data_IF_455355255821
#
_entry.id   IF_455355255821
#
_cell.length_a   1.000
_cell.length_b   1.000
_cell.length_c   1.000
_cell.angle_alpha   90.00
_cell.angle_beta   90.00
_cell.angle_gamma   90.00
#
_symmetry.space_group_name_H-M   'P 1'
#
loop_
_entity.id
_entity.type
_entity.pdbx_description
1 polymer ?
#
# COMPACT_ATOMS: atom_id res chain seq x y z
N UNK A 1 -20.90 -6.10 17.79
CA UNK A 1 -20.34 -6.99 17.95
C UNK A 1 -19.63 -7.15 16.18
N UNK A 2 -18.26 -7.24 16.54
CA UNK A 2 -17.03 -8.32 17.21
C UNK A 2 -15.77 -7.26 18.02
N UNK A 3 -15.56 -6.22 18.93
CA UNK A 3 -14.90 -6.20 19.41
C UNK A 3 -13.71 -5.96 20.13
N UNK A 4 -12.94 -7.30 20.06
CA UNK A 4 -11.53 -7.83 20.12
C UNK A 4 -10.97 -8.65 19.73
N UNK A 5 -10.89 -8.29 18.10
CA UNK A 5 -9.35 -8.59 17.05
C UNK A 5 -8.53 -8.52 17.22
N UNK A 6 -7.60 -8.41 17.50
CA UNK A 6 -6.14 -8.40 17.39
C UNK A 6 -5.53 -8.61 16.61
N UNK A 7 -4.64 -7.86 16.25
CA UNK A 7 -4.04 -7.78 14.84
C UNK A 7 -2.60 -7.72 15.08
N UNK A 8 -1.28 -8.53 14.68
CA UNK A 8 -0.21 -8.86 14.55
C UNK A 8 0.63 -7.76 13.73
N UNK A 9 1.19 -6.76 14.24
CA UNK A 9 1.92 -6.02 13.39
C UNK A 9 3.35 -6.94 12.76
N UNK A 10 3.72 -5.73 11.94
CA UNK A 10 5.38 -6.85 11.64
C UNK A 10 6.52 -6.64 12.29
N UNK A 11 6.36 -5.87 13.69
CA UNK A 11 6.96 -5.60 14.55
C UNK A 11 7.09 -6.49 15.59
N UNK A 12 5.75 -7.79 15.66
CA UNK A 12 5.33 -8.52 16.36
C UNK A 12 4.87 -8.04 17.35
N UNK A 13 4.44 -6.55 17.38
CA UNK A 13 3.60 -6.54 18.43
C UNK A 13 1.87 -6.44 18.20
N UNK A 14 1.00 -6.76 19.30
CA UNK A 14 -0.35 -7.20 18.72
C UNK A 14 -1.44 -5.73 19.16
N UNK A 15 -1.78 -4.92 18.10
CA UNK A 15 -2.67 -4.03 18.72
C UNK A 15 -4.04 -4.31 18.31
N UNK A 16 -4.95 -3.56 19.07
CA UNK A 16 -6.30 -4.09 18.41
C UNK A 16 -7.06 -3.44 17.07
N UNK A 17 -7.64 -4.21 16.09
CA UNK A 17 -8.03 -3.91 15.14
C UNK A 17 -8.73 -2.37 15.10
N UNK A 18 -7.94 -1.46 13.43
CA UNK A 18 -8.76 -0.80 14.00
C UNK A 18 -9.39 -0.19 12.75
N UNK A 19 -10.50 -0.25 12.79
CA UNK A 19 -11.66 -0.09 11.10
C UNK A 19 -11.48 1.59 10.53
N UNK A 20 -11.28 2.39 11.57
CA UNK A 20 -11.86 3.69 11.16
C UNK A 20 -10.23 3.88 9.99
N UNK A 21 -8.88 3.16 10.45
CA UNK A 21 -7.95 3.52 9.78
C UNK A 21 -8.04 2.65 8.12
N UNK A 22 -8.56 1.56 8.07
CA UNK A 22 -9.24 0.68 7.13
C UNK A 22 -10.16 1.51 5.99
N UNK A 23 -11.01 2.17 6.80
CA UNK A 23 -11.81 3.08 6.38
C UNK A 23 -11.30 4.08 5.34
N UNK A 24 -10.39 4.81 6.20
CA UNK A 24 -9.94 6.10 5.56
C UNK A 24 -8.47 5.36 4.26
N UNK A 25 -7.88 4.37 4.02
CA UNK A 25 -7.54 3.63 3.16
C UNK A 25 -8.21 3.32 2.26
N UNK A 26 -9.47 2.96 2.31
CA UNK A 26 -9.94 2.49 1.16
C UNK A 26 -11.17 3.67 0.63
N UNK A 27 -10.99 4.95 1.45
CA UNK A 27 -12.00 6.30 0.94
C UNK A 27 -10.87 7.31 0.19
N UNK A 28 -9.07 7.02 0.11
CA UNK A 28 -8.29 7.53 -0.51
C UNK A 28 -7.98 6.96 -1.47
N UNK A 29 -8.60 5.47 -1.63
CA UNK A 29 -8.22 4.60 -3.01
C UNK A 29 -9.06 4.95 -3.93
N UNK A 30 -10.49 4.94 -3.13
CA UNK A 30 -12.16 5.21 -4.02
C UNK A 30 -11.63 6.57 -4.01
N UNK A 31 -11.04 7.41 -4.14
CA UNK A 31 -10.72 9.12 -4.74
C UNK A 31 -11.28 8.99 -6.26
N UNK A 32 -12.13 9.65 -6.72
CA UNK A 32 -12.39 10.46 -8.27
C UNK A 32 -12.67 8.88 -8.62
N UNK A 33 -12.94 7.60 -8.34
CA UNK A 33 -13.50 6.69 -8.68
C UNK A 33 -15.21 6.64 -8.70
N UNK A 34 -15.87 6.04 -9.65
CA UNK A 34 -17.39 5.82 -10.12
C UNK A 34 -17.92 4.36 -9.55
N UNK A 35 -18.91 4.13 -9.57
CA UNK A 35 -19.78 3.02 -9.57
C UNK A 35 -18.72 1.97 -8.34
N UNK A 36 -18.45 2.74 -7.47
CA UNK A 36 -17.30 2.07 -6.44
C UNK A 36 -17.91 1.88 -4.84
N UNK A 37 -18.30 1.36 -4.10
CA UNK A 37 -18.73 0.69 -2.64
C UNK A 37 -17.58 0.83 -1.95
N UNK A 38 -17.05 1.41 -1.03
CA UNK A 38 -16.32 1.31 -0.02
C UNK A 38 -17.07 -0.17 1.00
N UNK A 39 -18.27 0.32 1.46
CA UNK A 39 -18.79 -0.53 2.31
C UNK A 39 -19.06 -2.04 2.09
N UNK A 40 -19.00 -2.24 0.56
CA UNK A 40 -19.25 -3.24 -0.18
C UNK A 40 -17.79 -4.31 0.03
N UNK A 41 -16.57 -3.59 -0.53
CA UNK A 41 -15.18 -3.45 0.03
C UNK A 41 -14.65 -4.67 1.56
N UNK A 42 -15.41 -3.55 2.57
CA UNK A 42 -15.31 -3.30 3.96
C UNK A 42 -15.99 -4.58 4.66
N UNK A 43 -17.61 -4.78 4.15
CA UNK A 43 -18.01 -6.14 4.42
C UNK A 43 -17.45 -7.15 4.01
N UNK A 44 -17.08 -7.49 2.27
CA UNK A 44 -16.79 -8.64 1.69
C UNK A 44 -14.83 -8.63 2.90
N UNK A 45 -13.80 -8.23 3.14
CA UNK A 45 -12.99 -8.41 3.58
C UNK A 45 -12.87 -8.95 5.48
N UNK A 46 -14.19 -8.03 6.29
CA UNK A 46 -14.33 -8.02 7.50
C UNK A 46 -14.83 -9.57 7.90
N UNK A 47 -15.40 -10.29 6.93
CA UNK A 47 -15.86 -11.55 7.17
C UNK A 47 -14.93 -12.72 7.12
N UNK A 48 -13.73 -12.20 6.16
CA UNK A 48 -12.17 -13.06 6.43
C UNK A 48 -11.46 -12.59 7.96
N UNK A 49 -11.72 -11.68 8.61
CA UNK A 49 -10.56 -11.39 9.55
C UNK A 49 -10.97 -12.75 10.72
N UNK A 50 -9.89 -12.85 11.38
CA UNK A 50 -9.70 -13.72 12.65
C UNK A 50 -8.94 -13.36 13.26
N UNK A 51 -8.97 -14.21 14.63
CA UNK A 51 -8.07 -13.29 15.67
C UNK A 51 -6.87 -13.53 15.66
N UNK A 52 -5.67 -12.62 15.83
CA UNK A 52 -4.44 -12.68 15.95
C UNK A 52 -3.61 -12.73 14.10
N UNK A 53 -4.58 -12.03 13.28
CA UNK A 53 -4.52 -11.75 11.91
C UNK A 53 -3.33 -10.81 11.32
N UNK A 54 -2.54 -11.24 11.05
CA UNK A 54 -0.94 -10.01 10.48
C UNK A 54 -1.69 -8.75 9.88
N UNK A 55 -0.91 -7.66 9.84
CA UNK A 55 -1.62 -6.64 9.15
C UNK A 55 -1.14 -6.54 7.73
N UNK A 56 0.15 -7.39 7.22
CA UNK A 56 0.34 -7.85 5.52
C UNK A 56 -1.59 -8.50 4.90
N UNK A 57 -2.06 -9.51 6.06
CA UNK A 57 -3.17 -10.50 5.71
C UNK A 57 -4.02 -9.65 5.73
N UNK A 58 -4.19 -8.64 6.59
CA UNK A 58 -5.24 -7.86 6.01
C UNK A 58 -5.31 -7.18 4.88
N UNK A 59 -3.90 -6.29 4.51
CA UNK A 59 -4.00 -5.82 3.40
C UNK A 59 -4.36 -6.77 1.75
N UNK A 60 -3.96 -7.69 1.89
CA UNK A 60 -4.09 -8.94 1.45
C UNK A 60 -5.50 -8.95 0.77
N UNK A 61 -6.13 -9.05 1.95
CA UNK A 61 -7.60 -9.52 2.16
C UNK A 61 -8.36 -8.21 1.05
N UNK A 62 -8.23 -6.94 1.89
CA UNK A 62 -9.25 -5.85 1.11
C UNK A 62 -8.65 -5.86 -0.26
N UNK A 63 -7.66 -5.89 -0.56
CA UNK A 63 -7.01 -5.83 -1.99
C UNK A 63 -7.67 -7.15 -2.98
N UNK A 64 -8.24 -8.28 -2.33
CA UNK A 64 -8.64 -9.19 -3.02
C UNK A 64 -10.00 -8.95 -3.00
N UNK A 65 -10.84 -8.70 -1.90
CA UNK A 65 -12.01 -8.08 -2.16
C UNK A 65 -12.38 -7.45 -2.82
N UNK A 66 -11.79 -6.32 -3.39
CA UNK A 66 -11.50 -5.12 -4.14
C UNK A 66 -11.69 -5.66 -5.41
N UNK A 67 -10.32 -6.59 -6.18
CA UNK A 67 -10.29 -7.10 -7.48
C UNK A 67 -11.48 -8.03 -7.38
N UNK A 68 -12.38 -8.93 -6.80
CA UNK A 68 -13.14 -9.44 -7.11
C UNK A 68 -14.58 -8.56 -7.53
N UNK A 69 -14.35 -7.90 -6.81
CA UNK A 69 -15.56 -6.61 -7.22
C UNK A 69 -15.50 -6.03 -8.84
N UNK A 70 -14.34 -6.43 -9.55
CA UNK A 70 -14.11 -5.74 -10.99
C UNK A 70 -15.31 -6.45 -11.97
N UNK A 71 -15.64 -5.64 -12.49
CA UNK A 71 -16.89 -6.17 -13.54
C UNK A 71 -16.63 -5.27 -14.68
N UNK A 72 -17.77 -6.10 -15.83
CA UNK A 72 -17.98 -4.86 -16.96
C UNK A 72 -19.13 -3.38 -16.35
N UNK A 73 -19.68 -3.53 -15.45
CA UNK A 73 -20.94 -2.45 -14.86
C UNK A 73 -20.08 -1.42 -13.98
N UNK A 74 -18.84 -2.07 -13.20
CA UNK A 74 -18.04 -1.40 -12.14
C UNK A 74 -16.88 -1.84 -12.69
N UNK A 75 -16.10 -0.77 -13.52
CA UNK A 75 -14.37 -1.35 -13.96
C UNK A 75 -13.80 -0.73 -13.13
N UNK A 76 -14.09 0.26 -12.23
CA UNK A 76 -13.22 1.69 -11.59
C UNK A 76 -12.80 0.70 -10.47
N UNK A 77 -13.19 -0.49 -9.99
CA UNK A 77 -12.57 -1.68 -8.92
C UNK A 77 -11.21 -1.75 -9.28
N UNK A 78 -10.93 -1.48 -10.40
CA UNK A 78 -9.86 -2.21 -11.24
C UNK A 78 -8.59 -0.83 -10.53
N UNK A 79 -9.15 0.26 -10.39
CA UNK A 79 -8.08 1.20 -9.86
C UNK A 79 -8.21 0.70 -8.44
N UNK A 80 -9.28 1.22 -7.46
CA UNK A 80 -9.20 0.78 -6.20
C UNK A 80 -8.52 -0.48 -5.83
N UNK A 81 -8.37 -1.94 -6.61
CA UNK A 81 -7.56 -2.68 -6.22
C UNK A 81 -6.24 -2.42 -6.02
N UNK A 82 -5.66 -1.47 -7.24
CA UNK A 82 -4.33 -1.56 -8.21
C UNK A 82 -3.94 -0.24 -7.16
N UNK A 83 -4.34 1.14 -6.36
CA UNK A 83 -4.24 1.86 -5.76
C UNK A 83 -4.03 1.30 -4.19
N UNK A 84 -4.66 0.05 -3.80
CA UNK A 84 -4.63 -0.61 -2.56
C UNK A 84 -3.15 -1.69 -2.64
N UNK A 85 -2.99 -1.91 -3.80
CA UNK A 85 -1.98 -2.88 -3.88
C UNK A 85 -0.69 -2.18 -3.64
N UNK A 86 -0.49 -0.93 -4.60
CA UNK A 86 0.58 0.28 -4.35
C UNK A 86 0.97 0.27 -2.99
N UNK A 87 0.00 0.73 -2.26
CA UNK A 87 -0.02 0.61 -1.16
C UNK A 87 0.60 0.00 0.04
N UNK A 88 0.46 -1.42 -0.27
CA UNK A 88 0.84 -2.47 0.19
C UNK A 88 2.16 -2.57 -0.26
N UNK A 89 2.16 -2.63 -1.26
CA UNK A 89 3.85 -2.80 -2.25
C UNK A 89 4.70 -1.56 -1.49
N UNK A 90 4.31 -0.51 -1.32
CA UNK A 90 5.36 0.45 -0.78
C UNK A 90 5.66 0.68 0.66
N UNK A 91 4.01 -0.04 1.65
CA UNK A 91 5.14 -0.48 2.94
C UNK A 91 6.01 -1.56 3.35
N UNK A 92 6.03 -2.94 2.18
CA UNK A 92 6.26 -4.10 2.39
C UNK A 92 7.98 -3.35 1.59
N UNK A 93 8.11 -2.71 0.37
CA UNK A 93 9.70 -2.20 0.07
C UNK A 93 10.18 -1.24 1.22
N UNK A 94 9.22 -0.31 1.43
CA UNK A 94 10.24 1.34 2.05
C UNK A 94 9.65 1.21 3.34
N UNK A 95 8.87 0.16 4.19
CA UNK A 95 8.50 0.40 5.55
C UNK A 95 7.86 1.68 5.53
N UNK A 96 7.28 2.48 4.33
CA UNK A 96 6.33 3.96 4.67
C UNK A 96 5.60 3.76 3.63
N UNK A 97 4.96 5.13 2.99
CA UNK A 97 4.11 5.20 2.19
C UNK A 97 4.76 6.05 1.17
N UNK A 98 5.94 7.19 1.58
CA UNK A 98 7.02 7.79 0.46
C UNK A 98 7.84 6.87 0.25
N UNK A 99 8.67 7.06 -0.71
CA UNK A 99 9.61 6.13 -1.32
C UNK A 99 10.93 7.07 -0.89
N UNK A 100 12.09 6.56 -0.24
CA UNK A 100 12.80 7.36 -0.23
C UNK A 100 13.72 8.35 -1.52
N UNK A 101 14.92 9.03 -1.06
CA UNK A 101 15.04 9.55 -2.53
C UNK A 101 16.14 8.93 -3.13
N UNK A 102 15.63 8.83 -4.67
CA UNK A 102 15.90 7.68 -5.53
C UNK A 102 18.19 7.56 -5.30
N UNK A 103 18.40 8.34 -4.69
CA UNK A 103 20.19 8.41 -5.08
C UNK A 103 19.83 7.45 -3.61
N UNK A 104 19.39 7.44 -2.60
CA UNK A 104 19.38 6.59 -1.07
C UNK A 104 18.84 5.27 -1.52
N UNK A 105 18.00 5.29 -2.47
CA UNK A 105 17.52 3.99 -3.09
C UNK A 105 18.38 3.17 -3.66
N UNK A 106 18.96 4.01 -4.77
CA UNK A 106 20.28 2.87 -5.58
C UNK A 106 21.02 2.70 -4.91
N UNK A 107 21.56 3.34 -3.94
CA UNK A 107 23.05 3.49 -2.98
C UNK A 107 22.82 1.77 -1.60
N UNK A 108 21.00 1.76 -1.64
CA UNK A 108 21.02 0.79 -0.34
C UNK A 108 20.39 -0.31 -1.85
N UNK A 109 20.13 -0.15 -3.02
CA UNK A 109 20.06 -1.31 -3.52
C UNK A 109 21.47 -1.89 -4.18
N UNK A 110 22.56 -1.44 -4.32
CA UNK A 110 23.84 -1.54 -5.04
C UNK A 110 24.62 -2.27 -3.95
N UNK A 111 24.49 -1.23 -2.54
CA UNK A 111 25.05 -2.27 -1.55
C UNK A 111 23.93 -3.47 -0.91
N UNK A 112 23.05 -3.86 -1.20
CA UNK A 112 22.54 -5.08 -1.10
C UNK A 112 22.94 -6.17 -2.36
N UNK A 113 23.59 -5.46 -3.15
CA UNK A 113 23.93 -6.33 -4.63
C UNK A 113 22.78 -6.50 -5.34
N UNK A 114 21.96 -5.74 -5.80
CA UNK A 114 20.45 -6.04 -6.47
C UNK A 114 20.56 -4.85 -7.41
N UNK A 115 21.07 -4.42 -7.26
CA UNK A 115 21.42 -2.92 -8.72
C UNK A 115 23.02 -3.05 -9.09
N UNK A 116 23.13 -2.55 -10.06
CA UNK A 116 24.91 -2.75 -10.89
C UNK A 116 25.46 -1.45 -10.55
N UNK A 117 26.44 -1.72 -9.90
CA UNK A 117 27.51 -0.68 -9.03
C UNK A 117 27.71 0.66 -10.48
N UNK A 118 27.54 0.40 -11.96
CA UNK A 118 27.44 1.14 -12.61
C UNK A 118 26.55 2.50 -12.69
N UNK A 119 25.66 1.83 -12.04
CA UNK A 119 24.78 3.02 -11.80
C UNK A 119 24.99 4.40 -10.84
N UNK A 120 25.65 4.35 -9.74
CA UNK A 120 26.62 4.89 -8.82
C UNK A 120 27.95 5.38 -9.88
N UNK A 121 28.49 4.65 -10.90
CA UNK A 121 29.79 5.84 -11.72
C UNK A 121 29.81 6.49 -12.70
N UNK A 122 28.53 5.57 -13.37
CA UNK A 122 27.64 6.48 -14.76
C UNK A 122 27.34 7.84 -14.41
N UNK A 123 26.41 8.23 -13.18
CA UNK A 123 26.04 8.84 -13.13
C UNK A 123 25.96 9.77 -11.55
N UNK A 124 25.75 10.82 -11.48
CA UNK A 124 26.26 12.27 -10.47
C UNK A 124 25.31 11.69 -9.26
N UNK A 125 24.87 12.50 -7.77
CA UNK A 125 24.08 12.88 -6.85
C UNK A 125 23.04 13.54 -7.37
N UNK A 126 23.36 14.50 -8.07
CA UNK A 126 22.34 15.55 -8.34
C UNK A 126 21.64 15.26 -9.67
N UNK A 127 21.98 14.34 -10.75
CA UNK A 127 21.33 13.35 -11.88
C UNK A 127 20.29 12.88 -11.18
N UNK A 128 20.49 11.74 -10.36
CA UNK A 128 19.22 11.51 -9.38
C UNK A 128 18.25 12.34 -8.48
N UNK A 129 18.60 13.27 -8.29
CA UNK A 129 18.21 14.31 -7.38
C UNK A 129 17.36 14.81 -8.45
N UNK A 130 17.72 15.08 -9.66
CA UNK A 130 16.63 15.73 -10.75
C UNK A 130 15.66 15.03 -11.14
N UNK A 131 16.15 13.75 -11.31
CA UNK A 131 14.96 12.55 -11.67
C UNK A 131 14.16 11.69 -10.13
N UNK A 132 14.60 12.18 -9.37
CA UNK A 132 13.45 11.99 -7.75
C UNK A 132 12.63 12.86 -8.30
N UNK A 133 11.02 12.23 -8.50
CA UNK A 133 9.74 12.68 -8.50
C UNK A 133 9.76 13.41 -7.64
N UNK A 134 9.41 15.03 -7.79
CA UNK A 134 8.42 15.88 -6.39
C UNK A 134 7.51 14.54 -5.89
N UNK A 135 7.71 14.57 -4.73
CA UNK A 135 6.77 13.87 -3.35
C UNK A 135 5.12 14.40 -3.86
N UNK A 136 4.38 13.29 -4.15
CA UNK A 136 2.67 13.40 -4.41
C UNK A 136 2.27 14.68 -3.34
N UNK A 137 2.53 14.71 -2.19
CA UNK A 137 2.79 15.84 -0.94
C UNK A 137 2.82 16.76 -1.17
N UNK A 138 3.20 17.85 -3.05
CA UNK A 138 3.28 18.83 -2.98
C UNK A 138 1.56 19.30 -3.83
N UNK A 139 0.98 18.16 -3.92
CA UNK A 139 -0.30 18.04 -4.90
C UNK A 139 -1.42 18.47 -3.86
N UNK A 140 -1.41 18.14 -2.32
CA UNK A 140 -1.78 17.79 -1.49
C UNK A 140 -2.63 18.79 -0.52
#
# INVERSE_FOLDING_TARGET
>A
MNQNLLVTKRDGSTERINLDKIHRVLDWAAEGLHNVSISQVELRSHIQFYDGIKTSDIHETIIKAAADLISRDAPDYQYLAARLAIFHLRKKAYGQFEPPALYDHVVKMVEMGKYDNHLLEDYTEEEFSRWTPLSITTVI
#
